data_IF_740441454546
#
_entry.id   IF_740441454546
#
_cell.length_a   1.000
_cell.length_b   1.000
_cell.length_c   1.000
_cell.angle_alpha   90.00
_cell.angle_beta   90.00
_cell.angle_gamma   90.00
#
_symmetry.space_group_name_H-M   'P 1'
#
loop_
_entity.id
_entity.type
_entity.pdbx_description
1 polymer ?
#
# COMPACT_ATOMS: atom_id res chain seq x y z
N UNK A 1 77.58 76.75 30.14
CA UNK A 1 75.81 76.90 30.50
C UNK A 1 74.78 77.34 29.68
N UNK A 2 74.34 76.17 29.44
CA UNK A 2 73.16 76.25 28.58
C UNK A 2 71.73 77.01 29.42
N UNK A 3 70.87 78.02 28.37
CA UNK A 3 69.76 77.68 28.72
C UNK A 3 68.57 77.07 27.82
N UNK A 4 67.80 76.46 28.41
CA UNK A 4 66.73 75.39 27.59
C UNK A 4 65.50 75.91 27.25
N UNK A 5 64.99 75.82 26.30
CA UNK A 5 63.63 75.65 25.43
C UNK A 5 62.38 74.85 26.52
N UNK A 6 61.20 76.12 26.40
CA UNK A 6 60.34 75.34 26.98
C UNK A 6 59.57 75.06 25.50
N UNK A 7 58.70 73.70 25.72
CA UNK A 7 57.38 73.01 24.82
C UNK A 7 56.71 72.72 25.73
N UNK A 8 55.58 73.24 25.62
CA UNK A 8 54.08 73.11 26.22
C UNK A 8 53.74 71.70 25.38
N UNK A 9 52.83 71.18 26.83
CA UNK A 9 52.49 69.87 26.15
C UNK A 9 51.37 69.53 26.19
N UNK A 10 50.91 69.20 24.79
CA UNK A 10 48.83 69.14 24.30
C UNK A 10 48.50 66.99 24.44
N UNK A 11 48.63 66.82 25.61
CA UNK A 11 48.46 65.51 25.68
C UNK A 11 47.51 65.16 26.57
N UNK A 12 46.81 65.96 26.69
CA UNK A 12 45.28 65.65 28.06
C UNK A 12 44.14 65.82 27.37
N UNK A 13 43.98 65.93 25.88
CA UNK A 13 42.42 65.58 25.68
C UNK A 13 42.51 65.12 24.93
N UNK A 14 43.15 63.82 24.06
CA UNK A 14 42.86 62.73 23.43
C UNK A 14 42.15 61.46 24.08
N UNK A 15 42.65 61.37 25.55
CA UNK A 15 41.70 60.36 26.81
C UNK A 15 40.70 60.02 26.98
N UNK A 16 39.71 61.12 26.85
CA UNK A 16 38.22 61.24 27.35
C UNK A 16 37.61 61.00 25.74
N UNK A 17 37.83 60.87 25.10
CA UNK A 17 37.34 60.78 23.02
C UNK A 17 36.78 59.36 23.11
N UNK A 18 38.43 58.37 23.57
CA UNK A 18 38.59 57.09 23.10
C UNK A 18 37.40 56.46 24.24
N UNK A 19 37.24 56.23 25.84
CA UNK A 19 36.50 55.61 26.58
C UNK A 19 34.87 56.24 26.37
N UNK A 20 34.35 57.01 25.38
CA UNK A 20 33.27 57.75 25.44
C UNK A 20 32.33 56.77 24.13
N UNK A 21 33.38 56.80 23.44
CA UNK A 21 33.81 56.02 21.69
C UNK A 21 33.15 54.23 21.94
N UNK A 22 33.98 54.41 23.10
CA UNK A 22 34.05 52.34 23.12
C UNK A 22 32.76 51.86 24.19
N UNK A 23 31.74 53.04 25.29
CA UNK A 23 31.03 52.56 25.70
C UNK A 23 30.17 52.93 24.75
N UNK A 24 29.58 53.33 23.63
CA UNK A 24 28.75 53.59 23.30
C UNK A 24 28.49 52.20 22.05
N UNK A 25 29.74 52.10 21.64
CA UNK A 25 30.13 50.59 20.58
C UNK A 25 29.55 49.18 20.97
N UNK A 26 30.05 49.48 22.78
CA UNK A 26 29.03 48.19 23.57
C UNK A 26 28.04 48.05 23.70
N UNK A 27 26.95 49.38 24.16
CA UNK A 27 25.62 49.69 24.02
C UNK A 27 25.15 49.19 22.75
N UNK A 28 25.63 49.62 21.90
CA UNK A 28 24.74 49.40 20.50
C UNK A 28 24.97 47.62 19.68
N UNK A 29 26.09 47.23 20.51
CA UNK A 29 26.60 45.38 20.40
C UNK A 29 25.14 44.89 21.28
N UNK A 30 24.96 45.29 22.70
CA UNK A 30 24.04 44.76 23.07
C UNK A 30 22.61 44.80 22.27
N UNK A 31 22.15 46.46 21.97
CA UNK A 31 20.77 46.63 21.46
C UNK A 31 20.83 45.40 20.02
N UNK A 32 21.93 45.19 19.32
CA UNK A 32 21.88 44.58 18.28
C UNK A 32 22.05 42.97 18.48
N UNK A 33 22.47 42.36 19.81
CA UNK A 33 22.36 41.06 20.42
C UNK A 33 20.72 41.01 21.15
N UNK A 34 20.14 42.00 21.63
CA UNK A 34 18.81 41.73 22.05
C UNK A 34 17.62 41.92 21.11
N UNK A 35 17.78 42.63 20.26
CA UNK A 35 17.05 42.59 18.61
C UNK A 35 17.45 41.60 18.07
N UNK A 36 18.48 40.44 17.73
CA UNK A 36 18.21 39.06 17.76
C UNK A 36 18.09 38.06 18.40
N UNK A 37 17.56 38.26 19.81
CA UNK A 37 17.16 37.57 20.76
C UNK A 37 15.40 37.24 20.12
N UNK A 38 15.15 38.93 20.23
CA UNK A 38 13.62 38.92 20.05
C UNK A 38 13.13 38.54 18.59
N UNK A 39 14.27 38.86 17.39
CA UNK A 39 14.14 38.07 16.26
C UNK A 39 14.10 36.59 16.28
N UNK A 40 14.71 35.71 17.39
CA UNK A 40 14.60 34.44 17.38
C UNK A 40 13.47 34.17 18.21
N UNK A 41 12.98 34.81 19.24
CA UNK A 41 11.54 34.43 19.53
C UNK A 41 10.55 34.66 19.09
N UNK A 42 10.46 35.48 17.71
CA UNK A 42 9.34 35.81 16.97
C UNK A 42 9.37 34.19 16.23
N UNK A 43 10.19 34.02 15.33
CA UNK A 43 10.62 32.99 14.82
C UNK A 43 9.93 31.74 15.16
N UNK A 44 10.66 31.68 16.71
CA UNK A 44 10.34 30.00 17.35
C UNK A 44 8.73 29.93 18.05
N UNK A 45 8.10 31.52 18.45
CA UNK A 45 6.61 31.33 18.35
C UNK A 45 5.66 31.37 16.77
N UNK A 46 6.45 31.40 15.99
CA UNK A 46 5.31 31.50 14.84
C UNK A 46 5.42 29.79 14.19
N UNK A 47 7.09 29.18 14.46
CA UNK A 47 7.43 27.82 14.16
C UNK A 47 6.47 27.00 15.23
N UNK A 48 6.09 27.51 16.64
CA UNK A 48 5.10 26.74 17.69
C UNK A 48 3.90 26.68 17.10
N UNK A 49 3.21 27.73 16.69
CA UNK A 49 1.89 28.02 15.88
C UNK A 49 1.70 27.36 14.99
N UNK A 50 2.60 27.18 14.05
CA UNK A 50 2.51 26.26 12.70
C UNK A 50 2.39 24.46 13.08
N UNK A 51 3.49 24.17 14.09
CA UNK A 51 3.37 23.15 14.86
C UNK A 51 1.91 22.52 15.60
N UNK A 52 1.22 23.56 16.28
CA UNK A 52 -0.21 23.65 16.59
C UNK A 52 -1.20 23.72 15.75
N UNK A 53 -0.61 24.29 14.43
CA UNK A 53 -1.97 24.06 13.10
C UNK A 53 -2.10 22.81 12.67
N UNK A 54 -0.74 22.05 12.39
CA UNK A 54 -0.57 21.12 12.11
C UNK A 54 -1.00 19.83 12.90
N UNK A 55 -1.07 19.76 14.11
CA UNK A 55 -1.13 19.08 15.08
C UNK A 55 -3.14 18.88 15.03
N UNK A 56 -3.98 20.27 15.54
CA UNK A 56 -5.09 20.23 15.40
C UNK A 56 -5.81 19.93 13.76
N UNK A 57 -5.10 20.10 12.22
CA UNK A 57 -5.65 19.62 11.44
C UNK A 57 -5.09 18.13 10.90
N UNK A 58 -4.47 17.20 11.66
CA UNK A 58 -4.51 15.84 12.26
C UNK A 58 -5.49 15.06 12.70
N UNK A 59 -5.61 16.17 13.91
CA UNK A 59 -6.95 15.71 14.74
C UNK A 59 -8.09 15.92 13.83
N UNK A 60 -8.21 16.76 13.16
CA UNK A 60 -9.64 17.01 12.50
C UNK A 60 -9.41 16.07 11.35
N UNK A 61 -8.27 15.78 10.79
CA UNK A 61 -8.46 14.34 9.46
C UNK A 61 -8.73 13.10 10.59
N UNK A 62 -8.14 12.59 11.90
CA UNK A 62 -8.10 11.55 12.36
C UNK A 62 -9.90 11.31 12.98
N UNK A 63 -10.80 12.68 13.41
CA UNK A 63 -12.04 12.49 13.70
C UNK A 63 -12.77 12.08 12.40
N UNK A 64 -12.98 12.90 11.23
CA UNK A 64 -13.12 12.65 10.43
C UNK A 64 -13.26 11.00 9.40
N UNK A 65 -12.19 10.70 9.58
CA UNK A 65 -11.93 9.64 9.22
C UNK A 65 -13.09 8.24 10.39
N UNK A 66 -12.74 8.53 11.72
CA UNK A 66 -13.38 7.79 12.45
C UNK A 66 -14.88 8.06 11.82
N UNK A 67 -15.74 9.01 12.06
CA UNK A 67 -17.01 9.40 11.54
C UNK A 67 -17.09 8.68 10.21
N UNK A 68 -16.30 9.05 9.30
CA UNK A 68 -16.61 8.06 8.27
C UNK A 68 -17.05 6.62 8.16
N UNK A 69 -15.90 5.52 8.78
CA UNK A 69 -15.96 4.55 9.63
C UNK A 69 -17.12 4.35 10.42
N UNK A 70 -17.80 5.12 11.23
CA UNK A 70 -19.09 4.75 11.72
C UNK A 70 -20.12 4.61 10.82
N UNK A 71 -20.24 5.72 10.11
CA UNK A 71 -20.88 6.10 8.70
C UNK A 71 -21.00 4.53 7.75
N UNK A 72 -20.14 3.87 7.83
CA UNK A 72 -20.12 2.52 6.56
C UNK A 72 -20.37 1.59 7.61
N UNK A 73 -20.19 1.77 9.20
CA UNK A 73 -20.87 0.35 9.81
C UNK A 73 -22.37 0.31 9.85
N UNK A 74 -22.58 1.62 10.14
CA UNK A 74 -24.33 2.09 10.07
C UNK A 74 -24.98 1.67 9.12
N UNK A 75 -24.11 1.83 7.41
CA UNK A 75 -24.34 1.33 6.88
C UNK A 75 -24.87 0.16 6.53
N UNK A 76 -23.38 -0.58 7.02
CA UNK A 76 -23.44 -2.33 6.73
C UNK A 76 -24.53 -2.61 7.23
N UNK A 77 -25.16 -2.40 8.89
CA UNK A 77 -25.71 -3.03 9.93
C UNK A 77 -27.71 -2.69 9.23
N UNK A 78 -27.58 -1.51 8.53
CA UNK A 78 -28.90 -1.52 7.91
C UNK A 78 -28.99 -2.08 6.35
N UNK A 79 -28.11 -2.38 5.75
CA UNK A 79 -27.97 -3.32 4.56
C UNK A 79 -28.40 -5.16 5.24
N UNK A 80 -27.60 -5.19 6.24
CA UNK A 80 -27.72 -6.46 6.56
C UNK A 80 -29.28 -7.19 7.65
N UNK A 81 -29.96 -5.73 7.93
CA UNK A 81 -31.10 -5.84 8.81
C UNK A 81 -32.20 -5.82 7.42
N UNK A 82 -31.90 -5.11 6.70
CA UNK A 82 -32.83 -5.04 5.59
C UNK A 82 -32.58 -6.60 4.66
N UNK A 83 -31.48 -7.50 4.24
CA UNK A 83 -31.42 -8.89 4.17
C UNK A 83 -31.59 -9.19 5.14
N UNK A 84 -31.90 -9.36 5.84
CA UNK A 84 -32.47 -10.35 7.64
C UNK A 84 -34.49 -10.19 7.21
N UNK A 85 -34.85 -9.32 6.98
CA UNK A 85 -36.11 -8.91 6.44
C UNK A 85 -36.13 -9.43 5.35
N UNK A 86 -35.98 -9.51 4.36
CA UNK A 86 -36.55 -10.13 2.84
C UNK A 86 -35.80 -11.39 2.82
N UNK A 87 -34.96 -12.18 3.58
CA UNK A 87 -35.02 -13.69 3.61
C UNK A 87 -36.61 -14.01 4.98
N UNK A 88 -36.82 -13.37 5.27
CA UNK A 88 -38.11 -13.49 6.54
C UNK A 88 -39.20 -13.55 5.70
N UNK A 89 -39.62 -12.53 4.57
CA UNK A 89 -40.45 -12.46 3.80
C UNK A 89 -40.81 -13.43 2.32
N UNK A 90 -39.25 -14.23 2.32
CA UNK A 90 -39.26 -15.11 1.04
C UNK A 90 -39.43 -16.25 2.45
N UNK A 91 -39.60 -16.48 3.30
CA UNK A 91 -40.25 -17.92 4.02
C UNK A 91 -41.37 -18.03 4.33
N UNK A 92 -42.40 -16.82 4.19
CA UNK A 92 -43.54 -16.61 4.62
C UNK A 92 -43.95 -16.82 3.03
N UNK A 93 -43.97 -16.62 1.69
CA UNK A 93 -44.43 -17.30 0.62
C UNK A 93 -43.95 -18.41 0.00
N UNK A 94 -43.42 -19.17 1.49
CA UNK A 94 -43.35 -20.91 1.01
C UNK A 94 -44.22 -21.81 1.75
N UNK A 95 -45.19 -21.21 2.39
CA UNK A 95 -45.94 -22.05 3.00
C UNK A 95 -47.67 -21.73 1.86
N UNK A 96 -47.39 -22.55 0.64
CA UNK A 96 -48.36 -22.91 -0.05
C UNK A 96 -47.83 -24.13 -1.22
N UNK A 97 -47.57 -24.88 -0.40
CA UNK A 97 -46.75 -26.14 -0.82
C UNK A 97 -46.88 -27.76 -0.31
N UNK A 98 -47.20 -28.87 -0.46
CA UNK A 98 -47.82 -29.65 0.19
C UNK A 98 -46.68 -30.51 0.79
N UNK A 99 -46.86 -31.16 1.90
CA UNK A 99 -46.74 -32.20 2.51
C UNK A 99 -45.96 -33.26 2.28
N UNK A 100 -44.76 -33.68 2.32
CA UNK A 100 -44.12 -35.10 2.26
C UNK A 100 -43.25 -35.37 3.75
N UNK A 101 -43.55 -36.74 4.29
CA UNK A 101 -42.83 -36.58 5.54
C UNK A 101 -41.89 -38.01 5.16
N UNK A 102 -40.98 -37.31 6.27
CA UNK A 102 -39.82 -38.71 6.72
C UNK A 102 -39.30 -38.06 7.98
N UNK A 103 -38.60 -39.21 9.19
CA UNK A 103 -38.13 -39.01 10.15
C UNK A 103 -36.95 -38.70 10.35
N UNK A 104 -36.62 -38.02 11.37
CA UNK A 104 -35.03 -38.12 12.39
C UNK A 104 -34.63 -39.32 12.36
N UNK A 105 -33.21 -39.06 12.71
CA UNK A 105 -32.78 -39.41 14.09
C UNK A 105 -32.09 -38.19 15.15
N UNK A 106 -31.64 -38.24 15.95
CA UNK A 106 -30.77 -37.01 16.85
C UNK A 106 -29.58 -37.94 17.69
N UNK A 107 -28.35 -37.32 17.87
CA UNK A 107 -27.55 -37.98 19.03
C UNK A 107 -26.32 -36.61 18.25
N UNK A 108 -26.35 -35.77 19.35
CA UNK A 108 -25.54 -35.61 20.43
C UNK A 108 -23.72 -35.23 20.47
N UNK A 109 -23.64 -33.82 21.03
CA UNK A 109 -22.02 -33.79 21.18
C UNK A 109 -21.40 -34.64 22.05
N UNK A 110 -20.01 -34.01 21.93
CA UNK A 110 -18.65 -34.41 22.36
C UNK A 110 -17.54 -34.62 21.63
N UNK A 111 -16.37 -33.97 22.50
CA UNK A 111 -15.31 -33.71 21.41
C UNK A 111 -14.13 -34.89 21.82
N UNK A 112 -12.94 -34.75 20.79
CA UNK A 112 -11.31 -35.73 21.12
C UNK A 112 -11.16 -36.29 20.92
N UNK A 113 -9.58 -36.30 20.37
CA UNK A 113 -8.91 -37.13 19.71
C UNK A 113 -8.41 -38.06 18.47
N UNK A 114 -7.84 -37.13 17.74
CA UNK A 114 -6.51 -37.93 17.09
C UNK A 114 -6.82 -39.31 17.31
N UNK A 115 -6.88 -39.98 15.77
CA UNK A 115 -5.97 -41.19 15.40
C UNK A 115 -5.53 -40.92 14.16
N UNK A 116 -4.50 -40.78 13.47
CA UNK A 116 -3.85 -41.00 12.27
C UNK A 116 -3.98 -42.44 11.80
N UNK A 117 -4.25 -41.91 10.36
CA UNK A 117 -4.19 -43.32 9.60
C UNK A 117 -4.17 -43.27 8.65
N UNK A 118 -2.80 -43.86 8.15
CA UNK A 118 -2.15 -43.53 6.99
C UNK A 118 -3.63 -44.27 5.64
N UNK A 119 -3.66 -43.30 4.47
CA UNK A 119 -4.07 -43.99 3.78
C UNK A 119 -2.92 -43.43 1.82
N UNK A 120 -2.16 -44.27 2.16
CA UNK A 120 -1.83 -44.18 0.21
C UNK A 120 -2.76 -44.80 -0.70
N UNK A 121 -1.96 -43.59 -1.80
CA UNK A 121 -3.07 -44.05 -2.77
C UNK A 121 -4.04 -43.87 -3.32
N UNK A 122 -4.26 -42.17 -3.84
CA UNK A 122 -5.16 -42.36 -5.35
C UNK A 122 -4.29 -41.90 -6.38
N UNK A 123 -3.44 -42.50 -7.30
CA UNK A 123 -3.35 -42.64 -8.16
C UNK A 123 -4.40 -41.87 -9.31
N UNK A 124 -4.28 -40.78 -9.21
CA UNK A 124 -5.38 -40.41 -10.24
C UNK A 124 -4.79 -40.04 -12.03
N UNK A 125 -5.57 -41.13 -12.29
CA UNK A 125 -5.52 -41.57 -13.83
C UNK A 125 -5.85 -40.60 -14.44
N UNK A 126 -5.41 -39.99 -15.42
CA UNK A 126 -5.35 -38.45 -15.86
C UNK A 126 -6.35 -39.26 -17.09
N UNK A 127 -7.85 -38.89 -17.31
CA UNK A 127 -9.10 -39.17 -17.87
C UNK A 127 -8.27 -38.59 -19.14
N UNK A 128 -8.20 -39.46 -20.02
CA UNK A 128 -8.01 -38.45 -21.33
C UNK A 128 -9.18 -37.80 -21.97
N UNK A 129 -9.53 -36.53 -22.04
CA UNK A 129 -10.32 -35.67 -22.81
C UNK A 129 -11.12 -36.67 -23.46
N UNK A 130 -12.28 -37.10 -23.53
CA UNK A 130 -13.37 -37.64 -24.24
C UNK A 130 -13.47 -36.77 -25.61
N UNK A 131 -13.41 -37.54 -26.98
CA UNK A 131 -13.39 -36.46 -27.88
C UNK A 131 -14.71 -36.06 -28.03
N UNK A 132 -15.16 -34.39 -28.60
CA UNK A 132 -15.77 -33.62 -27.66
C UNK A 132 -17.24 -34.31 -28.34
N UNK A 133 -18.12 -34.58 -28.48
CA UNK A 133 -19.14 -35.01 -29.25
C UNK A 133 -19.76 -33.71 -30.01
N UNK A 134 -19.77 -34.38 -31.89
CA UNK A 134 -20.08 -33.58 -32.48
C UNK A 134 -21.20 -34.21 -32.73
N UNK A 135 -22.39 -33.19 -33.44
CA UNK A 135 -23.60 -33.45 -33.24
C UNK A 135 -23.95 -32.09 -34.65
N UNK A 136 -25.49 -32.63 -35.13
CA UNK A 136 -25.79 -31.78 -36.19
C UNK A 136 -27.09 -30.30 -35.42
N UNK A 137 -26.95 -29.19 -36.23
CA UNK A 137 -27.71 -27.76 -35.45
C UNK A 137 -28.76 -28.21 -35.76
N UNK A 138 -29.67 -27.85 -34.79
CA UNK A 138 -30.87 -27.87 -34.70
C UNK A 138 -31.56 -26.47 -35.85
N UNK A 139 -31.07 -25.81 -36.22
CA UNK A 139 -31.62 -24.60 -36.66
C UNK A 139 -30.32 -23.82 -37.18
N UNK A 140 -30.41 -22.73 -38.33
CA UNK A 140 -28.94 -22.44 -39.04
C UNK A 140 -29.97 -21.28 -39.80
N UNK A 141 -29.33 -19.93 -38.73
CA UNK A 141 -30.29 -18.34 -39.82
C UNK A 141 -29.15 -17.63 -40.23
N UNK A 142 -28.15 -18.38 -40.35
CA UNK A 142 -27.02 -17.57 -41.45
C UNK A 142 -26.92 -15.83 -41.11
N UNK A 143 -26.98 -15.40 -40.10
CA UNK A 143 -27.09 -14.08 -39.82
C UNK A 143 -25.98 -13.53 -39.32
N UNK A 144 -25.18 -14.42 -38.61
CA UNK A 144 -24.09 -14.03 -38.21
C UNK A 144 -23.87 -12.99 -37.25
N UNK A 145 -24.86 -12.59 -36.83
CA UNK A 145 -25.69 -11.32 -35.40
C UNK A 145 -25.41 -10.10 -36.47
N UNK A 146 -25.75 -9.98 -37.63
CA UNK A 146 -26.15 -8.93 -38.18
C UNK A 146 -27.36 -8.48 -38.25
N UNK A 147 -28.64 -9.53 -38.32
CA UNK A 147 -30.05 -9.50 -38.31
C UNK A 147 -30.49 -9.40 -36.33
N UNK A 148 -29.77 -10.36 -36.29
CA UNK A 148 -30.28 -10.81 -34.82
C UNK A 148 -28.78 -10.45 -33.91
N UNK A 149 -29.05 -10.43 -32.61
CA UNK A 149 -28.14 -10.07 -31.62
C UNK A 149 -27.26 -10.95 -31.33
N UNK A 150 -26.07 -11.03 -31.66
CA UNK A 150 -24.63 -11.99 -31.81
C UNK A 150 -24.87 -13.09 -30.51
N UNK A 151 -24.84 -14.18 -30.15
CA UNK A 151 -25.12 -15.08 -28.88
C UNK A 151 -23.05 -14.98 -28.57
N UNK A 152 -22.55 -15.89 -29.40
CA UNK A 152 -21.45 -16.37 -28.68
C UNK A 152 -20.70 -16.98 -30.22
N UNK A 153 -19.52 -16.76 -30.44
CA UNK A 153 -18.82 -17.39 -31.59
C UNK A 153 -18.42 -19.21 -30.74
N UNK A 154 -18.46 -19.72 -32.30
CA UNK A 154 -18.30 -21.28 -31.90
C UNK A 154 -16.69 -20.97 -31.87
N UNK A 155 -16.03 -21.35 -30.78
CA UNK A 155 -14.67 -21.85 -30.66
C UNK A 155 -13.52 -22.29 -30.93
N UNK A 156 -14.69 -23.56 -32.19
CA UNK A 156 -13.74 -24.59 -32.98
C UNK A 156 -13.37 -24.03 -34.36
N UNK A 157 -14.33 -23.16 -34.82
CA UNK A 157 -14.56 -22.27 -36.21
C UNK A 157 -14.43 -21.61 -36.42
N UNK A 158 -14.62 -20.21 -35.31
CA UNK A 158 -14.53 -18.87 -35.56
C UNK A 158 -16.34 -18.62 -35.86
N UNK A 159 -17.10 -19.18 -36.02
CA UNK A 159 -18.76 -18.84 -36.49
C UNK A 159 -19.54 -18.33 -35.52
N UNK A 160 -19.85 -16.86 -36.04
CA UNK A 160 -20.41 -16.27 -35.01
C UNK A 160 -22.38 -16.90 -35.02
N UNK A 161 -22.74 -17.33 -34.03
CA UNK A 161 -23.96 -17.86 -33.01
C UNK A 161 -24.93 -16.66 -32.99
N UNK A 162 -26.39 -16.60 -33.41
CA UNK A 162 -27.45 -15.46 -33.38
C UNK A 162 -28.07 -16.02 -32.32
N UNK A 163 -29.09 -15.20 -31.82
CA UNK A 163 -30.01 -15.45 -30.94
C UNK A 163 -30.76 -16.39 -30.94
N UNK A 164 -31.50 -16.83 -32.28
CA UNK A 164 -32.42 -17.35 -33.30
C UNK A 164 -31.76 -19.21 -33.11
N UNK A 165 -30.10 -19.24 -33.46
CA UNK A 165 -29.46 -20.17 -33.70
C UNK A 165 -29.54 -21.15 -31.86
N UNK A 166 -29.34 -19.67 -31.06
CA UNK A 166 -29.49 -20.40 -29.88
C UNK A 166 -27.80 -21.09 -29.40
N UNK A 167 -28.00 -21.51 -28.10
CA UNK A 167 -26.64 -22.64 -27.62
C UNK A 167 -27.23 -24.38 -28.16
N UNK A 168 -26.41 -24.63 -28.66
CA UNK A 168 -26.05 -25.96 -29.33
C UNK A 168 -24.89 -26.34 -30.48
N UNK A 169 -25.20 -27.56 -31.05
CA UNK A 169 -24.14 -27.65 -31.89
C UNK A 169 -23.75 -26.95 -33.39
N UNK A 170 -22.67 -26.31 -33.45
CA UNK A 170 -22.71 -25.14 -34.56
C UNK A 170 -22.88 -25.68 -35.82
N UNK A 171 -23.85 -24.89 -36.64
CA UNK A 171 -24.24 -25.50 -38.21
C UNK A 171 -23.02 -25.85 -39.15
N UNK A 172 -21.99 -24.72 -38.74
CA UNK A 172 -20.61 -25.00 -39.90
C UNK A 172 -19.60 -26.48 -39.56
N UNK A 173 -19.18 -26.52 -38.27
CA UNK A 173 -18.11 -27.60 -37.70
C UNK A 173 -18.67 -28.83 -37.04
N UNK A 174 -20.05 -28.17 -36.25
CA UNK A 174 -20.67 -29.76 -35.65
C UNK A 174 -20.11 -29.58 -34.20
N UNK A 175 -19.59 -28.69 -33.83
CA UNK A 175 -19.39 -28.95 -32.45
C UNK A 175 -20.09 -27.86 -31.69
N UNK A 176 -19.96 -28.43 -30.08
CA UNK A 176 -21.24 -27.94 -28.95
C UNK A 176 -20.91 -26.69 -28.97
N UNK A 177 -21.55 -25.75 -29.20
CA UNK A 177 -21.35 -24.53 -28.42
C UNK A 177 -22.12 -24.41 -26.82
N UNK A 178 -21.53 -24.18 -25.95
CA UNK A 178 -22.09 -24.11 -24.45
C UNK A 178 -22.32 -22.71 -24.08
N UNK A 179 -22.83 -22.77 -23.23
CA UNK A 179 -23.17 -21.66 -22.20
C UNK A 179 -22.33 -21.29 -20.54
N UNK A 180 -21.65 -20.42 -21.35
CA UNK A 180 -20.67 -20.25 -20.69
C UNK A 180 -20.99 -19.57 -18.79
N UNK A 181 -21.97 -18.52 -19.36
CA UNK A 181 -22.57 -18.09 -18.00
C UNK A 181 -22.85 -19.31 -16.98
N UNK A 182 -23.12 -20.54 -17.00
CA UNK A 182 -23.12 -21.46 -15.73
C UNK A 182 -21.96 -21.40 -14.82
N UNK A 183 -21.06 -21.55 -15.53
CA UNK A 183 -19.54 -21.99 -14.72
C UNK A 183 -18.86 -20.75 -14.40
N UNK A 184 -19.09 -19.73 -15.19
CA UNK A 184 -18.40 -18.14 -14.27
C UNK A 184 -19.23 -18.09 -12.83
N UNK A 185 -20.03 -18.60 -12.72
CA UNK A 185 -21.16 -17.94 -11.34
C UNK A 185 -20.53 -18.17 -10.52
N UNK A 186 -20.14 -20.14 -10.50
CA UNK A 186 -20.15 -20.78 -9.29
C UNK A 186 -18.62 -20.12 -8.99
N UNK A 187 -17.72 -19.75 -9.66
CA UNK A 187 -15.84 -20.14 -9.93
C UNK A 187 -15.60 -18.51 -9.48
N UNK A 188 -16.91 -17.33 -9.75
CA UNK A 188 -15.71 -16.32 -9.17
C UNK A 188 -15.05 -16.12 -7.99
N UNK A 189 -16.05 -16.48 -6.59
CA UNK A 189 -15.78 -17.20 -5.66
C UNK A 189 -14.00 -17.92 -5.60
N UNK A 190 -14.17 -18.99 -6.05
CA UNK A 190 -12.71 -19.35 -6.00
C UNK A 190 -11.86 -18.83 -6.84
N UNK A 191 -11.94 -17.71 -7.90
CA UNK A 191 -11.15 -17.69 -8.55
C UNK A 191 -10.26 -16.09 -7.65
N UNK A 192 -11.50 -15.33 -7.22
CA UNK A 192 -11.39 -14.44 -5.94
C UNK A 192 -10.02 -15.45 -5.12
N UNK A 193 -10.55 -16.44 -4.43
CA UNK A 193 -9.70 -16.98 -3.49
C UNK A 193 -8.54 -17.85 -4.03
N UNK A 194 -7.89 -18.12 -5.33
CA UNK A 194 -7.13 -18.29 -6.47
C UNK A 194 -6.28 -17.17 -6.40
N UNK A 195 -6.37 -15.69 -6.97
CA UNK A 195 -5.96 -15.17 -6.83
C UNK A 195 -5.32 -14.38 -5.61
N UNK A 196 -5.96 -14.37 -4.91
CA UNK A 196 -5.97 -13.94 -2.90
C UNK A 196 -5.03 -14.91 -2.36
N UNK A 197 -4.55 -15.71 -2.83
CA UNK A 197 -3.96 -17.10 -2.66
C UNK A 197 -2.48 -16.98 -3.02
N UNK A 198 -2.33 -16.78 -4.75
CA UNK A 198 -1.26 -16.37 -5.35
C UNK A 198 -0.55 -15.28 -4.98
N UNK A 199 -1.28 -14.34 -4.69
CA UNK A 199 -0.91 -13.15 -3.77
C UNK A 199 -0.20 -12.87 -2.93
N UNK A 200 -0.39 -13.48 -1.79
CA UNK A 200 -0.17 -14.10 -0.71
C UNK A 200 1.72 -14.85 -0.73
N UNK A 201 1.55 -15.89 -1.67
CA UNK A 201 2.52 -16.78 -1.80
C UNK A 201 3.35 -15.55 -2.67
N UNK A 202 3.32 -14.46 -3.42
CA UNK A 202 4.20 -14.23 -3.78
C UNK A 202 4.68 -13.15 -2.97
N UNK A 203 4.00 -12.42 -1.92
CA UNK A 203 4.00 -11.44 -0.52
C UNK A 203 5.24 -12.31 0.25
N UNK A 204 5.10 -13.97 0.22
CA UNK A 204 6.19 -14.58 1.34
C UNK A 204 7.45 -14.51 0.63
N UNK A 205 7.04 -14.67 -1.14
CA UNK A 205 8.12 -15.15 -1.54
C UNK A 205 9.52 -13.86 -2.00
N UNK A 206 8.41 -12.64 -2.10
CA UNK A 206 9.52 -11.35 -2.58
C UNK A 206 9.26 -10.37 -1.36
N UNK A 207 9.00 -10.54 -0.13
CA UNK A 207 8.32 -9.09 0.58
C UNK A 207 9.35 -9.69 1.47
N UNK A 208 10.38 -10.60 1.99
CA UNK A 208 11.29 -10.62 3.23
C UNK A 208 12.64 -10.36 2.39
N UNK A 209 12.63 -10.08 1.35
CA UNK A 209 13.86 -9.37 0.27
C UNK A 209 14.03 -7.80 -0.27
N UNK A 210 12.57 -7.46 -0.56
CA UNK A 210 11.95 -6.15 -0.80
C UNK A 210 12.14 -5.05 0.38
N UNK A 211 11.85 -5.20 1.56
CA UNK A 211 12.06 -4.38 2.55
C UNK A 211 12.81 -4.71 3.65
N UNK A 212 14.06 -4.15 3.07
CA UNK A 212 15.64 -4.26 4.13
C UNK A 212 15.05 -2.22 4.78
N UNK A 213 14.17 -2.31 6.39
CA UNK A 213 14.66 -1.18 6.68
C UNK A 213 16.08 -0.42 7.18
N UNK A 214 16.03 0.44 6.29
CA UNK A 214 17.33 1.12 6.41
C UNK A 214 17.12 2.35 7.56
N UNK A 215 17.55 2.20 8.39
CA UNK A 215 17.78 3.02 9.14
C UNK A 215 18.72 4.07 9.11
N UNK A 216 18.02 5.25 8.46
CA UNK A 216 18.87 6.52 7.73
C UNK A 216 19.91 7.55 9.12
N UNK A 217 19.63 7.12 9.77
CA UNK A 217 20.22 7.41 11.21
C UNK A 217 21.28 6.88 11.29
N UNK A 218 21.41 5.70 11.86
CA UNK A 218 22.63 4.71 11.92
C UNK A 218 23.44 4.64 10.57
N UNK A 219 23.10 4.75 9.66
CA UNK A 219 24.13 4.88 8.59
C UNK A 219 24.85 5.94 8.38
N UNK A 220 24.41 7.47 8.62
CA UNK A 220 24.84 8.68 8.53
C UNK A 220 25.51 9.02 9.58
N UNK A 221 25.31 8.70 10.91
CA UNK A 221 25.99 8.53 12.28
C UNK A 221 26.94 7.76 12.87
N UNK A 222 27.85 7.74 11.55
CA UNK A 222 28.70 6.60 11.75
C UNK A 222 29.61 6.78 13.30
N UNK A 223 29.97 5.84 14.27
CA UNK A 223 29.97 6.47 15.82
C UNK A 223 31.76 6.75 16.11
N UNK A 224 32.68 7.14 14.31
CA UNK A 224 33.58 7.67 14.48
C UNK A 224 33.66 8.32 15.92
N UNK A 225 33.04 9.28 16.30
CA UNK A 225 32.86 10.36 17.19
C UNK A 225 32.60 10.07 18.83
N UNK A 226 32.70 8.77 18.35
CA UNK A 226 31.35 8.49 19.51
C UNK A 226 32.70 8.33 20.94
N UNK A 227 32.55 8.87 21.91
CA UNK A 227 33.87 9.31 23.56
C UNK A 227 34.05 7.79 23.56
N UNK A 228 33.52 6.46 23.55
CA UNK A 228 33.48 5.25 23.94
C UNK A 228 34.23 4.22 22.91
N UNK A 229 35.05 4.51 22.01
CA UNK A 229 36.08 3.76 21.43
C UNK A 229 37.00 4.17 21.50
N UNK A 230 38.48 2.81 21.64
CA UNK A 230 39.52 3.27 21.37
C UNK A 230 40.36 3.65 20.04
N UNK A 231 41.26 4.37 20.33
CA UNK A 231 41.80 4.94 19.19
C UNK A 231 42.18 4.09 17.87
N UNK A 232 42.57 3.02 17.86
CA UNK A 232 42.50 1.84 17.03
C UNK A 232 41.04 1.55 16.52
N UNK A 233 39.77 1.29 17.32
CA UNK A 233 38.80 0.99 16.72
C UNK A 233 38.20 1.98 16.34
N UNK A 234 38.42 3.71 16.52
CA UNK A 234 38.41 4.76 16.17
C UNK A 234 38.69 4.88 14.47
N UNK A 235 39.96 4.16 14.34
CA UNK A 235 40.74 4.30 12.85
C UNK A 235 40.25 3.42 11.86
N UNK A 236 39.64 2.20 12.29
CA UNK A 236 39.20 1.55 11.78
C UNK A 236 38.35 1.64 11.14
N UNK A 237 37.25 1.92 12.36
CA UNK A 237 35.42 2.53 11.78
C UNK A 237 35.47 3.70 10.89
N UNK A 238 36.50 4.85 10.47
CA UNK A 238 36.73 5.52 9.89
C UNK A 238 37.31 5.63 8.14
N UNK A 239 37.82 3.91 8.49
CA UNK A 239 38.88 3.45 6.85
C UNK A 239 37.17 2.61 6.73
N UNK A 240 36.74 1.84 6.99
CA UNK A 240 35.21 1.27 6.93
C UNK A 240 34.23 2.48 6.27
N UNK A 241 34.02 3.66 7.07
CA UNK A 241 33.34 4.78 6.69
C UNK A 241 33.66 5.39 4.98
N UNK A 242 35.41 5.61 5.14
CA UNK A 242 35.47 6.19 3.76
C UNK A 242 36.05 4.87 2.50
N UNK A 243 35.74 4.19 2.79
CA UNK A 243 35.38 3.12 1.73
C UNK A 243 34.69 2.26 1.13
N UNK A 244 33.24 2.82 2.60
CA UNK A 244 31.89 2.88 2.15
C UNK A 244 31.27 3.93 0.79
N UNK A 245 31.91 5.13 1.57
CA UNK A 245 31.96 6.73 0.57
C UNK A 245 32.56 6.73 -0.65
N UNK A 246 33.60 6.11 -0.84
CA UNK A 246 34.48 5.22 -2.19
C UNK A 246 33.58 4.77 -3.23
N UNK A 247 33.07 3.16 -2.13
CA UNK A 247 32.36 2.19 -2.78
C UNK A 247 31.08 3.26 -3.80
N UNK A 248 30.23 3.82 -2.57
CA UNK A 248 29.00 4.85 -2.97
C UNK A 248 29.46 6.02 -4.50
N UNK A 249 30.83 6.58 -4.23
CA UNK A 249 30.76 7.37 -5.24
C UNK A 249 31.47 6.82 -6.49
N UNK A 250 31.45 5.64 -6.03
CA UNK A 250 32.24 4.76 -7.42
C UNK A 250 30.78 4.18 -8.53
N UNK A 251 29.48 4.11 -7.79
CA UNK A 251 28.39 4.10 -8.28
C UNK A 251 28.50 4.22 -9.50
N UNK A 252 28.80 3.57 -10.63
CA UNK A 252 28.45 3.82 -12.11
C UNK A 252 26.58 4.41 -12.06
N UNK A 253 27.04 5.73 -13.18
CA UNK A 253 25.66 5.90 -13.75
C UNK A 253 25.14 4.94 -14.51
N UNK A 254 24.06 4.08 -14.28
CA UNK A 254 23.27 3.23 -15.08
C UNK A 254 22.60 4.15 -16.11
N UNK A 255 22.88 4.43 -17.42
CA UNK A 255 22.03 5.11 -18.41
C UNK A 255 20.82 3.96 -18.93
N UNK A 256 19.59 4.32 -18.66
CA UNK A 256 18.42 3.36 -19.00
C UNK A 256 18.54 4.04 -20.72
N UNK A 257 18.55 3.21 -21.14
CA UNK A 257 18.07 3.24 -23.26
C UNK A 257 17.07 3.12 -22.95
N UNK A 258 16.23 4.07 -23.41
CA UNK A 258 14.72 3.54 -23.77
C UNK A 258 14.51 4.34 -25.10
N UNK A 259 14.74 3.21 -25.58
CA UNK A 259 14.28 3.02 -26.95
C UNK A 259 12.47 3.01 -26.86
N UNK A 260 12.12 4.18 -27.92
CA UNK A 260 10.99 4.26 -28.14
C UNK A 260 9.98 3.47 -29.29
#
# INVERSE_FOLDING_TARGET
ALPISLIHSTKATTYNTTLLQDNSNEESKKKVIDAAAEQRARVAAAEKEKKQRQEDERQKRKLEQQQQQQKEKAKSKNKREEMLKKKKENQANKKAGGNKKTSLPKSNDTASAVKQTTNNNVKKALEKPTPPQRGKAKFACGCFGTRHKPLTNCLHCGRIACEKEGYGYCPFCGYLIEQLDIQMGKNKKLDKALIHKERLLKFDREFTQRTVILDDQADYFSNTTSAWLNEEEQYEAEERDAKKRQEMHERKKLTLDIAF
#
